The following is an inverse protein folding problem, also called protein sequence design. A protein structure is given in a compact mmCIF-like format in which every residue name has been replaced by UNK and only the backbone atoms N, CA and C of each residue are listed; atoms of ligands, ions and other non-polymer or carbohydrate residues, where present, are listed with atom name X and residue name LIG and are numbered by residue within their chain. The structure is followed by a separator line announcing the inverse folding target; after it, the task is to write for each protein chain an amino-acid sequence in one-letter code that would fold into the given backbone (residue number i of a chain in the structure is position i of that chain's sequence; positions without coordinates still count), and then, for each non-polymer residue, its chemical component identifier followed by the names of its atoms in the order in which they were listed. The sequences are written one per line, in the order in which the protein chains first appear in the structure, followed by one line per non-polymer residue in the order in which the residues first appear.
data_IF_853943735396
#
_entry.id   IF_853943735396
#
_cell.length_a   1.000
_cell.length_b   1.000
_cell.length_c   1.000
_cell.angle_alpha   90.00
_cell.angle_beta   90.00
_cell.angle_gamma   90.00
#
_symmetry.space_group_name_H-M   'P 1'
#
loop_
_entity.id
_entity.type
_entity.pdbx_description
1 polymer ?
#
# COMPACT_ATOMS: atom_id res chain seq x y z
N UNK A 1 -3.40 16.74 -14.84
CA UNK A 1 -4.61 16.20 -13.38
C UNK A 1 -5.68 15.87 -13.95
N UNK A 2 -6.08 14.97 -13.91
CA UNK A 2 -7.46 14.49 -13.97
C UNK A 2 -8.92 15.40 -13.25
N UNK A 3 -9.79 15.42 -13.40
CA UNK A 3 -10.57 16.66 -12.53
C UNK A 3 -11.95 15.65 -12.87
N UNK A 4 -12.59 15.25 -13.78
CA UNK A 4 -13.78 14.60 -13.98
C UNK A 4 -13.86 13.38 -14.75
N UNK A 5 -14.50 12.32 -15.36
CA UNK A 5 -15.10 11.78 -15.71
C UNK A 5 -15.93 11.98 -16.34
N UNK A 6 -16.20 12.25 -17.79
CA UNK A 6 -17.73 13.05 -18.11
C UNK A 6 -18.52 11.49 -19.16
N UNK A 7 -19.45 11.71 -19.33
CA UNK A 7 -20.55 10.73 -19.21
C UNK A 7 -21.10 11.04 -20.66
N UNK A 8 -21.11 10.63 -21.81
CA UNK A 8 -22.53 10.35 -22.59
C UNK A 8 -23.71 10.37 -22.24
N UNK A 9 -24.88 10.41 -23.31
CA UNK A 9 -26.16 10.08 -23.09
C UNK A 9 -26.87 8.64 -22.23
N UNK A 10 -25.83 7.67 -22.65
CA UNK A 10 -26.06 6.30 -22.21
C UNK A 10 -25.27 6.22 -20.90
N UNK A 11 -24.66 6.98 -20.26
CA UNK A 11 -24.05 7.06 -19.17
C UNK A 11 -22.70 5.88 -19.83
N UNK A 12 -22.12 6.39 -20.36
CA UNK A 12 -20.92 5.77 -21.17
C UNK A 12 -20.05 6.53 -21.07
N UNK A 13 -18.58 6.14 -20.86
CA UNK A 13 -17.37 7.20 -20.68
C UNK A 13 -17.29 7.65 -21.51
N UNK A 14 -17.02 8.85 -22.35
CA UNK A 14 -16.19 9.53 -23.46
C UNK A 14 -15.63 11.09 -23.30
N UNK A 15 -15.08 10.76 -22.14
CA UNK A 15 -13.61 11.71 -21.88
C UNK A 15 -12.98 11.79 -20.24
N UNK A 16 -12.01 12.30 -20.22
CA UNK A 16 -12.14 13.26 -18.94
C UNK A 16 -11.76 14.14 -18.86
N UNK A 17 -12.16 15.01 -18.00
CA UNK A 17 -11.53 16.65 -18.15
C UNK A 17 -10.24 16.73 -17.04
N UNK A 18 -8.99 17.34 -17.54
CA UNK A 18 -8.08 17.69 -17.56
C UNK A 18 -7.41 19.07 -17.27
N UNK A 19 -6.74 19.18 -16.53
CA UNK A 19 -6.25 20.74 -16.24
C UNK A 19 -4.61 20.30 -16.45
N UNK A 20 -4.14 21.08 -16.98
CA UNK A 20 -2.38 21.24 -17.17
C UNK A 20 -2.00 21.60 -15.90
N UNK A 21 -0.56 21.13 -15.39
CA UNK A 21 0.15 20.91 -14.57
C UNK A 21 1.55 21.69 -14.88
N UNK A 22 2.03 22.50 -14.01
CA UNK A 22 3.23 23.19 -13.78
C UNK A 22 4.29 22.27 -12.52
N UNK A 23 5.08 22.14 -12.65
CA UNK A 23 5.79 21.73 -10.95
C UNK A 23 6.00 22.84 -10.15
N UNK A 24 5.91 22.47 -9.58
CA UNK A 24 6.04 23.75 -8.07
C UNK A 24 7.43 23.56 -7.39
N UNK A 25 7.54 23.74 -6.15
CA UNK A 25 8.80 23.96 -5.45
C UNK A 25 8.67 22.51 -5.07
N UNK A 26 10.12 22.43 -4.95
CA UNK A 26 10.63 21.21 -3.78
C UNK A 26 10.34 20.76 -2.79
N UNK A 27 9.76 20.07 -1.78
CA UNK A 27 9.28 19.82 -0.83
C UNK A 27 10.73 19.00 0.37
N UNK A 28 10.82 19.26 1.39
CA UNK A 28 11.55 18.63 2.17
C UNK A 28 12.23 17.11 1.55
N UNK A 29 11.63 16.46 0.56
CA UNK A 29 12.11 14.96 0.20
C UNK A 29 12.72 15.65 -0.85
N UNK A 30 12.61 16.41 -1.37
CA UNK A 30 13.18 17.01 -2.48
C UNK A 30 11.92 16.63 -4.07
N UNK A 31 11.22 16.35 -3.55
CA UNK A 31 9.89 16.03 -4.62
C UNK A 31 8.95 17.09 -4.54
N UNK A 32 8.74 17.73 -6.14
CA UNK A 32 8.58 18.36 -6.49
C UNK A 32 6.70 17.99 -6.64
N UNK A 33 5.71 18.68 -6.03
CA UNK A 33 4.52 18.71 -6.47
C UNK A 33 3.77 18.87 -7.56
N UNK A 34 2.98 18.48 -8.61
CA UNK A 34 1.78 19.33 -9.55
C UNK A 34 1.18 20.87 -8.85
N UNK A 35 1.08 21.19 -9.64
CA UNK A 35 0.30 22.48 -9.43
C UNK A 35 -0.41 22.82 -11.07
N UNK A 36 -1.81 23.27 -10.51
CA UNK A 36 -2.62 23.41 -12.11
C UNK A 36 -2.44 24.45 -12.67
N UNK A 37 -2.68 24.65 -13.56
CA UNK A 37 -2.40 26.53 -14.45
C UNK A 37 -4.09 26.28 -14.42
N UNK A 38 -4.71 27.48 -14.15
CA UNK A 38 -5.57 27.86 -14.11
C UNK A 38 -5.86 28.08 -15.19
N UNK A 39 -7.44 27.78 -16.29
CA UNK A 39 -7.93 28.22 -17.47
C UNK A 39 -7.44 27.34 -18.18
N UNK A 40 -6.87 26.19 -18.21
CA UNK A 40 -6.25 25.53 -18.93
C UNK A 40 -6.85 23.91 -19.41
N UNK A 41 -7.83 24.04 -18.73
CA UNK A 41 -9.14 22.91 -18.45
C UNK A 41 -9.60 22.33 -20.08
N UNK A 42 -9.33 21.03 -20.20
CA UNK A 42 -9.44 20.56 -21.53
C UNK A 42 -9.81 19.60 -21.53
N UNK A 43 -10.98 18.30 -22.21
CA UNK A 43 -11.72 17.14 -22.51
C UNK A 43 -10.19 16.48 -23.24
N UNK A 44 -10.23 15.57 -22.83
CA UNK A 44 -9.09 14.56 -23.06
C UNK A 44 -10.80 13.28 -23.39
N UNK A 45 -10.30 13.26 -24.82
CA UNK A 45 -11.45 12.21 -25.40
C UNK A 45 -11.67 10.78 -25.12
N UNK A 46 -12.06 10.11 -24.28
CA UNK A 46 -12.14 8.59 -24.33
C UNK A 46 -13.12 7.73 -24.16
N UNK A 47 -13.18 6.77 -24.82
CA UNK A 47 -14.35 5.61 -24.63
C UNK A 47 -13.90 4.57 -23.23
N UNK A 48 -12.63 4.26 -22.82
CA UNK A 48 -12.39 3.75 -21.55
C UNK A 48 -11.23 3.93 -20.81
N UNK A 49 -11.93 4.41 -19.54
CA UNK A 49 -11.09 4.97 -18.26
C UNK A 49 -10.64 4.32 -17.56
N UNK A 50 -8.81 3.90 -17.50
CA UNK A 50 -8.79 2.93 -16.48
C UNK A 50 -8.09 3.86 -15.48
N UNK A 51 -8.57 3.59 -14.18
CA UNK A 51 -7.90 4.66 -12.68
C UNK A 51 -7.39 3.66 -12.25
N UNK A 52 -5.54 4.32 -12.52
CA UNK A 52 -4.59 3.60 -11.63
C UNK A 52 -3.75 4.03 -10.71
N UNK A 53 -4.81 4.94 -9.85
CA UNK A 53 -4.20 5.73 -8.85
C UNK A 53 -3.33 4.81 -7.39
N UNK A 54 -3.12 3.49 -7.92
CA UNK A 54 -2.74 2.63 -6.67
C UNK A 54 -3.74 2.50 -5.78
N UNK A 55 -3.37 1.60 -4.53
CA UNK A 55 -4.07 1.22 -3.73
C UNK A 55 -3.89 1.19 -2.12
N UNK A 56 -4.99 1.73 -1.34
CA UNK A 56 -4.89 1.52 -0.19
C UNK A 56 -4.99 0.38 1.19
N UNK A 57 -4.26 -0.20 2.11
CA UNK A 57 -5.25 -1.25 2.38
C UNK A 57 -5.74 -1.09 3.90
N UNK A 58 -7.53 -1.14 3.93
CA UNK A 58 -8.15 -1.15 4.69
C UNK A 58 -7.72 -2.14 6.17
N UNK A 59 -8.42 -1.99 6.98
CA UNK A 59 -8.10 -2.90 8.31
C UNK A 59 -9.26 -4.41 8.22
N UNK A 60 -9.64 -4.92 7.79
CA UNK A 60 -10.92 -6.15 7.65
C UNK A 60 -11.10 -5.86 9.12
N UNK A 61 -12.71 -5.69 9.24
CA UNK A 61 -13.23 -6.33 10.89
C UNK A 61 -13.27 -7.00 11.19
N UNK A 62 -13.05 -8.48 10.30
CA UNK A 62 -12.75 -9.26 11.58
C UNK A 62 -11.46 -9.64 12.08
N UNK A 63 -10.30 -9.18 11.35
CA UNK A 63 -9.05 -8.59 11.57
C UNK A 63 -9.30 -7.78 13.34
N UNK A 64 -9.65 -6.61 13.23
CA UNK A 64 -10.19 -5.72 13.95
C UNK A 64 -10.64 -6.22 15.35
N UNK A 65 -11.76 -7.49 15.20
CA UNK A 65 -12.18 -8.27 16.28
C UNK A 65 -11.88 -9.09 16.99
N UNK A 66 -10.11 -9.00 16.53
CA UNK A 66 -9.71 -9.74 17.21
C UNK A 66 -8.29 -9.36 18.00
N UNK A 67 -8.27 -8.00 17.94
CA UNK A 67 -7.84 -7.14 18.71
C UNK A 67 -6.53 -6.96 18.00
N UNK A 68 -6.67 -6.68 16.09
CA UNK A 68 -5.85 -6.31 15.41
C UNK A 68 -5.49 -4.48 15.42
N UNK A 69 -4.58 -4.35 15.14
CA UNK A 69 -4.66 -2.07 15.26
C UNK A 69 -4.13 -2.05 13.92
N UNK A 70 -4.59 -0.66 12.93
CA UNK A 70 -4.43 -0.10 12.29
C UNK A 70 -4.20 1.45 12.40
N UNK A 71 -2.96 1.99 11.17
CA UNK A 71 -2.94 3.12 11.65
C UNK A 71 -4.27 4.35 11.17
N UNK A 72 -3.55 5.58 11.01
CA UNK A 72 -4.68 6.18 10.18
C UNK A 72 -4.66 6.04 8.40
N UNK A 73 -3.95 5.21 8.21
CA UNK A 73 -3.43 5.24 6.87
C UNK A 73 -3.88 3.50 6.13
N UNK A 74 -4.66 2.67 7.38
CA UNK A 74 -5.44 1.60 7.20
C UNK A 74 -4.18 0.67 7.23
N UNK A 75 -3.20 0.73 6.81
CA UNK A 75 -1.78 0.11 7.26
C UNK A 75 -1.64 -0.69 8.75
N UNK A 76 -2.20 -2.16 8.78
CA UNK A 76 -1.74 -3.04 10.09
C UNK A 76 -0.15 -2.74 10.84
N UNK A 77 -0.49 -2.15 12.14
CA UNK A 77 0.43 -2.02 12.65
C UNK A 77 1.48 -3.30 13.43
N UNK A 78 2.40 -3.54 12.49
CA UNK A 78 3.46 -4.49 13.10
C UNK A 78 5.17 -4.26 12.66
N UNK A 79 5.06 -3.42 13.52
CA UNK A 79 6.51 -3.17 13.23
C UNK A 79 7.84 -4.06 13.16
N UNK A 80 8.72 -4.20 12.16
CA UNK A 80 10.04 -4.45 11.91
C UNK A 80 10.79 -4.65 13.36
N UNK A 81 11.22 -3.72 13.63
CA UNK A 81 11.67 -3.91 15.19
C UNK A 81 10.90 -4.41 16.77
N UNK A 82 9.99 -4.86 16.10
CA UNK A 82 8.76 -5.65 17.21
C UNK A 82 8.18 -4.54 18.39
N UNK A 83 8.78 -3.19 18.51
CA UNK A 83 8.73 -2.54 19.26
C UNK A 83 8.65 -2.95 20.63
N UNK A 84 9.12 -3.71 21.57
CA UNK A 84 9.20 -4.55 22.48
C UNK A 84 8.18 -5.77 22.48
N UNK A 85 7.61 -5.90 20.92
CA UNK A 85 7.47 -7.49 21.21
C UNK A 85 8.27 -8.73 20.15
N UNK A 86 8.10 -9.62 19.57
CA UNK A 86 8.73 -10.28 18.17
C UNK A 86 8.61 -9.22 16.87
N UNK A 87 9.88 -9.28 16.08
CA UNK A 87 9.36 -8.39 14.69
C UNK A 87 8.31 -8.80 14.11
N UNK A 88 7.37 -7.65 13.83
CA UNK A 88 6.43 -8.29 12.52
C UNK A 88 5.43 -8.90 13.69
N UNK A 89 4.75 -8.70 14.91
CA UNK A 89 3.95 -9.40 16.01
C UNK A 89 2.66 -7.85 15.39
N UNK A 90 1.45 -8.07 15.71
CA UNK A 90 0.78 -6.87 15.54
C UNK A 90 0.36 -6.99 17.02
N UNK A 91 -1.20 -6.11 17.40
CA UNK A 91 -1.56 -5.87 18.53
C UNK A 91 -1.74 -7.11 19.03
N UNK A 92 -2.48 -7.97 18.18
CA UNK A 92 -2.93 -9.15 18.96
C UNK A 92 -1.33 -10.07 18.82
N UNK A 93 -1.04 -10.51 20.25
CA UNK A 93 0.13 -11.71 20.70
C UNK A 93 0.19 -13.02 19.31
N UNK A 94 -0.85 -13.28 19.02
CA UNK A 94 -0.81 -14.71 18.12
C UNK A 94 -1.20 -14.00 16.39
N UNK A 95 -1.00 -12.66 16.00
CA UNK A 95 -0.96 -12.72 14.89
C UNK A 95 0.08 -12.09 14.25
N UNK A 96 0.76 -11.95 12.93
CA UNK A 96 1.48 -11.33 12.45
C UNK A 96 1.24 -10.82 11.42
N UNK A 97 2.22 -9.83 10.44
CA UNK A 97 2.12 -8.98 9.24
C UNK A 97 3.02 -8.50 8.84
N UNK A 98 3.27 -8.68 7.43
CA UNK A 98 4.26 -7.93 6.22
C UNK A 98 3.44 -8.13 5.33
N UNK A 99 4.59 -7.62 4.20
CA UNK A 99 4.01 -6.71 2.88
C UNK A 99 3.45 -5.68 2.70
N UNK A 100 3.05 -5.59 1.93
CA UNK A 100 1.83 -3.93 1.65
C UNK A 100 0.64 -3.36 2.62
N UNK A 101 0.11 -4.66 3.30
CA UNK A 101 -0.64 -4.41 4.78
C UNK A 101 0.16 -3.73 5.79
N UNK A 102 1.39 -3.92 5.46
CA UNK A 102 1.80 -2.97 7.02
C UNK A 102 2.87 -1.94 6.22
N UNK A 103 3.65 -1.96 5.06
CA UNK A 103 4.28 -0.66 4.40
C UNK A 103 3.59 0.01 3.45
N UNK A 104 2.62 -0.42 2.59
CA UNK A 104 1.71 0.21 1.55
C UNK A 104 2.70 -0.30 0.15
N UNK A 105 2.22 -0.10 -0.47
CA UNK A 105 2.28 -0.45 -2.17
C UNK A 105 4.17 -0.48 -2.28
N UNK A 106 4.84 -1.61 -2.60
CA UNK A 106 6.43 -1.80 -2.72
C UNK A 106 6.24 -2.81 -3.73
N UNK A 107 7.72 -3.20 -3.84
CA UNK A 107 8.54 -3.89 -3.93
C UNK A 107 8.36 -5.53 -3.51
N UNK A 108 7.68 -6.51 -4.69
CA UNK A 108 7.53 -7.88 -4.31
C UNK A 108 9.27 -8.75 -3.41
N UNK A 109 9.61 -8.22 -3.70
CA UNK A 109 11.48 -8.98 -3.01
C UNK A 109 11.08 -8.33 -1.39
N UNK A 110 10.18 -7.74 -1.51
CA UNK A 110 10.46 -6.34 0.01
C UNK A 110 9.37 -7.36 0.74
N UNK A 111 8.16 -7.39 0.41
CA UNK A 111 7.57 -8.93 0.68
C UNK A 111 7.48 -9.62 1.73
N UNK A 112 8.53 -10.15 0.54
CA UNK A 112 9.20 -11.69 0.55
C UNK A 112 10.17 -11.49 1.83
N UNK A 113 10.67 -11.01 1.46
CA UNK A 113 11.71 -10.46 2.96
C UNK A 113 10.84 -10.51 4.21
N UNK A 114 9.85 -9.53 4.32
CA UNK A 114 9.06 -9.29 5.48
C UNK A 114 8.50 -10.42 6.18
N UNK A 115 7.76 -11.28 4.64
CA UNK A 115 7.31 -12.80 5.07
C UNK A 115 7.85 -13.62 5.74
N UNK A 116 9.15 -13.61 5.56
CA UNK A 116 10.27 -14.63 5.47
C UNK A 116 11.05 -14.10 7.45
N UNK A 117 10.64 -12.61 7.88
CA UNK A 117 11.40 -12.40 9.16
C UNK A 117 10.00 -12.54 9.81
N UNK A 118 8.70 -12.08 9.29
CA UNK A 118 7.43 -12.56 10.32
C UNK A 118 7.71 -13.98 10.81
N UNK A 119 7.85 -14.80 9.87
CA UNK A 119 8.01 -16.25 9.99
C UNK A 119 9.11 -17.30 11.05
N UNK A 120 9.93 -16.46 10.67
CA UNK A 120 10.96 -16.30 11.94
C UNK A 120 10.67 -16.23 13.66
N UNK A 121 9.49 -14.90 13.32
CA UNK A 121 8.68 -14.77 14.36
C UNK A 121 7.92 -15.45 14.89
N UNK A 122 7.39 -15.95 14.20
CA UNK A 122 6.02 -16.83 14.33
C UNK A 122 7.12 -18.60 14.85
N UNK A 123 7.90 -18.47 14.12
CA UNK A 123 8.87 -20.08 14.89
C UNK A 123 9.63 -19.72 16.48
N UNK A 124 10.09 -18.57 16.39
CA UNK A 124 10.44 -18.22 17.69
C UNK A 124 9.26 -18.28 18.86
N UNK A 125 7.80 -17.38 18.58
CA UNK A 125 6.80 -17.34 19.20
C UNK A 125 6.05 -19.38 19.76
N UNK A 126 6.69 -20.03 18.83
CA UNK A 126 5.88 -21.51 18.79
C UNK A 126 6.94 -22.48 19.59
N UNK A 127 8.36 -21.57 19.47
CA UNK A 127 9.31 -22.32 20.32
C UNK A 127 9.66 -23.46 19.22
N UNK A 128 9.42 -23.63 18.13
CA UNK A 128 10.10 -24.82 17.40
C UNK A 128 11.60 -24.60 16.69
N UNK A 129 12.31 -25.40 16.78
CA UNK A 129 13.57 -25.52 15.70
C UNK A 129 13.31 -25.09 14.24
N UNK A 130 13.46 -24.18 13.15
CA UNK A 130 13.89 -24.19 12.05
C UNK A 130 14.45 -25.62 11.86
N UNK A 131 13.97 -26.07 10.76
CA UNK A 131 14.04 -27.37 9.86
C UNK A 131 14.69 -26.80 8.95
N UNK A 132 16.16 -26.22 8.62
CA UNK A 132 16.26 -25.25 7.34
C UNK A 132 17.00 -26.02 6.51
N UNK A 133 15.83 -26.49 5.47
CA UNK A 133 16.19 -27.48 4.31
C UNK A 133 17.42 -26.50 3.68
N UNK A 134 18.87 -27.05 3.97
CA UNK A 134 19.65 -26.81 2.79
C UNK A 134 19.21 -26.38 1.10
N UNK A 135 19.66 -24.86 0.27
CA UNK A 135 19.65 -25.11 -0.76
C UNK A 135 20.02 -25.94 -1.19
N UNK A 136 19.26 -26.58 -2.44
CA UNK A 136 19.91 -27.68 -3.52
C UNK A 136 20.61 -26.89 -4.19
N UNK A 137 22.00 -27.81 -4.14
CA UNK A 137 23.29 -27.02 -5.10
C UNK A 137 22.43 -26.82 -6.55
N UNK A 138 23.01 -25.78 -6.97
CA UNK A 138 22.57 -25.18 -8.33
C UNK A 138 23.59 -25.62 -9.27
#
# INVERSE_FOLDING_TARGET
QPLSIESGADDEAIGVTVVETKLGEPDASGRRNAVPVEGSESLLEADVVIIAFGFSPTLPDWLSSQGVEAGSNGRIVAPADGNGRLPYQTSNPRLFAGGDCVRGADLVVTAVAEGRDAAGSIVQLLGVKAQVKEPAAA
#
